data_IF_442627989988
#
_entry.id   IF_442627989988
#
_cell.length_a   1.000
_cell.length_b   1.000
_cell.length_c   1.000
_cell.angle_alpha   90.00
_cell.angle_beta   90.00
_cell.angle_gamma   90.00
#
_symmetry.space_group_name_H-M   'P 1'
#
loop_
_entity.id
_entity.type
_entity.pdbx_description
1 polymer ?
#
# COMPACT_ATOMS: atom_id res chain seq x y z
N UNK A 1 25.84 -23.74 -77.12
CA UNK A 1 25.11 -24.63 -76.12
C UNK A 1 25.40 -23.95 -74.72
N UNK A 2 24.66 -22.44 -74.39
CA UNK A 2 24.47 -22.13 -73.08
C UNK A 2 23.87 -21.28 -73.12
N UNK A 3 22.93 -22.19 -71.79
CA UNK A 3 21.98 -21.19 -70.99
C UNK A 3 21.19 -22.60 -69.93
N UNK A 4 22.51 -22.72 -69.27
CA UNK A 4 22.25 -23.54 -67.99
C UNK A 4 22.54 -23.84 -67.07
N UNK A 5 23.55 -22.27 -66.51
CA UNK A 5 24.33 -22.05 -65.55
C UNK A 5 24.02 -21.42 -64.23
N UNK A 6 22.87 -20.22 -64.93
CA UNK A 6 22.52 -19.01 -64.35
C UNK A 6 21.45 -18.92 -62.88
N UNK A 7 20.83 -19.98 -63.58
CA UNK A 7 19.58 -20.39 -62.63
C UNK A 7 19.55 -21.64 -60.98
N UNK A 8 20.88 -21.42 -60.53
CA UNK A 8 21.48 -21.95 -59.60
C UNK A 8 22.14 -21.43 -57.97
N UNK A 9 22.26 -20.28 -58.53
CA UNK A 9 22.76 -19.19 -57.89
C UNK A 9 22.26 -18.50 -57.03
N UNK A 10 20.67 -18.08 -56.79
CA UNK A 10 19.52 -17.71 -56.55
C UNK A 10 19.13 -18.83 -55.31
N UNK A 11 19.15 -19.52 -55.55
CA UNK A 11 19.01 -21.34 -54.63
C UNK A 11 19.80 -21.16 -53.36
N UNK A 12 21.32 -20.44 -53.18
CA UNK A 12 22.36 -20.40 -52.21
C UNK A 12 22.16 -19.56 -51.24
N UNK A 13 21.41 -18.11 -51.23
CA UNK A 13 21.30 -17.59 -50.85
C UNK A 13 20.43 -17.49 -49.07
N UNK A 14 20.25 -18.70 -48.73
CA UNK A 14 19.43 -19.06 -47.84
C UNK A 14 20.53 -19.90 -47.12
N UNK A 15 20.33 -19.93 -45.72
CA UNK A 15 21.61 -20.46 -44.55
C UNK A 15 20.72 -21.76 -44.60
N UNK A 16 21.82 -22.50 -44.07
CA UNK A 16 21.67 -24.13 -44.07
C UNK A 16 20.62 -24.36 -42.70
N UNK A 17 19.89 -25.16 -43.46
CA UNK A 17 18.78 -25.16 -42.02
C UNK A 17 17.86 -24.55 -42.20
N UNK A 18 17.29 -23.08 -42.72
CA UNK A 18 16.44 -22.28 -42.48
C UNK A 18 15.37 -22.88 -42.83
N UNK A 19 15.02 -23.65 -43.80
CA UNK A 19 13.38 -24.50 -44.33
C UNK A 19 13.42 -25.14 -43.06
N UNK A 20 14.22 -26.10 -42.41
CA UNK A 20 14.07 -27.42 -41.43
C UNK A 20 13.51 -26.59 -40.52
N UNK A 21 13.94 -25.23 -40.01
CA UNK A 21 13.47 -24.35 -38.55
C UNK A 21 12.42 -23.51 -39.26
N UNK A 22 12.17 -23.19 -39.90
CA UNK A 22 10.83 -22.22 -40.84
C UNK A 22 9.78 -22.46 -40.68
N UNK A 23 9.29 -23.79 -40.46
CA UNK A 23 8.08 -24.45 -39.71
C UNK A 23 7.95 -23.78 -38.55
N UNK A 24 8.65 -24.17 -38.17
CA UNK A 24 8.65 -23.88 -36.64
C UNK A 24 8.49 -22.55 -36.16
N UNK A 25 9.87 -21.68 -36.41
CA UNK A 25 9.51 -20.32 -36.55
C UNK A 25 8.41 -19.76 -36.49
N UNK A 26 7.53 -20.07 -38.14
CA UNK A 26 6.06 -19.37 -38.04
C UNK A 26 5.30 -19.69 -36.94
N UNK A 27 5.50 -21.15 -36.27
CA UNK A 27 4.32 -21.76 -35.23
C UNK A 27 4.62 -20.82 -34.36
N UNK A 28 5.81 -20.76 -34.03
CA UNK A 28 6.31 -20.17 -32.35
C UNK A 28 5.83 -18.61 -32.65
N UNK A 29 6.07 -18.11 -33.86
CA UNK A 29 5.59 -16.41 -34.07
C UNK A 29 4.50 -16.21 -33.87
N UNK A 30 3.32 -17.58 -34.84
CA UNK A 30 1.82 -17.00 -35.05
C UNK A 30 1.76 -17.35 -33.30
N UNK A 31 2.05 -18.25 -32.41
CA UNK A 31 1.78 -18.12 -30.88
C UNK A 31 1.77 -17.38 -30.15
N UNK A 32 2.81 -16.63 -30.44
CA UNK A 32 3.55 -15.12 -29.93
C UNK A 32 2.35 -14.27 -30.36
N UNK A 33 2.20 -14.22 -31.10
CA UNK A 33 0.91 -13.04 -31.78
C UNK A 33 -0.18 -13.82 -31.41
N UNK A 34 -0.94 -14.62 -31.34
CA UNK A 34 -1.95 -14.87 -30.95
C UNK A 34 -2.01 -14.60 -28.90
N UNK A 35 -0.69 -14.83 -28.73
CA UNK A 35 -0.67 -14.66 -27.17
C UNK A 35 -0.92 -13.15 -26.87
N UNK A 36 -0.40 -12.51 -27.60
CA UNK A 36 -0.17 -11.17 -27.61
C UNK A 36 -1.78 -10.06 -28.01
N UNK A 37 -2.52 -11.03 -28.84
CA UNK A 37 -3.62 -10.30 -28.82
C UNK A 37 -4.89 -10.81 -27.47
N UNK A 38 -4.42 -11.98 -27.31
CA UNK A 38 -5.40 -12.60 -25.85
C UNK A 38 -5.10 -11.81 -24.26
N UNK A 39 -3.38 -10.99 -24.14
CA UNK A 39 -3.67 -10.17 -22.97
C UNK A 39 -4.10 -8.84 -23.87
N UNK A 40 -4.86 -8.71 -23.48
CA UNK A 40 -5.73 -6.91 -23.16
C UNK A 40 -4.96 -6.31 -21.98
N UNK A 41 -4.25 -5.35 -22.99
CA UNK A 41 -4.32 -4.11 -22.00
C UNK A 41 -3.25 -4.48 -21.32
N UNK A 42 -1.98 -3.91 -21.12
CA UNK A 42 -0.68 -3.82 -20.10
C UNK A 42 0.04 -4.70 -20.41
N UNK A 43 0.43 -5.66 -20.87
CA UNK A 43 1.70 -6.23 -20.96
C UNK A 43 1.83 -7.05 -19.37
N UNK A 44 3.14 -7.10 -18.94
CA UNK A 44 3.80 -7.33 -17.47
C UNK A 44 3.48 -6.14 -16.61
N UNK A 45 2.65 -5.93 -15.86
CA UNK A 45 2.47 -5.20 -14.84
C UNK A 45 3.08 -5.40 -13.91
N UNK A 46 4.28 -4.45 -13.46
CA UNK A 46 5.07 -4.60 -12.04
C UNK A 46 4.36 -4.18 -10.85
N UNK A 47 4.37 -4.69 -10.14
CA UNK A 47 3.57 -4.07 -8.92
C UNK A 47 4.10 -2.96 -8.89
N UNK A 48 3.51 -1.82 -7.79
CA UNK A 48 3.90 -0.33 -7.28
C UNK A 48 4.91 -0.66 -6.24
N UNK A 49 5.98 -0.07 -7.10
CA UNK A 49 7.28 0.65 -5.86
C UNK A 49 8.39 -0.96 -6.16
N UNK A 50 7.88 -1.69 -7.36
CA UNK A 50 9.23 -2.24 -7.59
C UNK A 50 10.29 -2.51 -7.86
N UNK A 51 10.32 -1.56 -8.76
CA UNK A 51 12.02 -0.92 -8.82
C UNK A 51 12.58 0.29 -7.93
N UNK A 52 11.82 0.70 -7.13
CA UNK A 52 12.44 1.46 -5.86
C UNK A 52 12.74 -0.02 -4.91
N UNK A 53 11.78 -0.74 -4.21
CA UNK A 53 12.51 -1.82 -3.47
C UNK A 53 13.45 -2.72 -3.91
N UNK A 54 13.55 -3.28 -5.02
CA UNK A 54 14.37 -4.44 -5.61
C UNK A 54 16.12 -4.12 -5.02
N UNK A 55 16.45 -2.55 -5.13
CA UNK A 55 17.77 -2.69 -4.99
C UNK A 55 18.08 -3.15 -2.99
N UNK A 56 17.28 -2.67 -2.33
CA UNK A 56 17.26 -3.26 -1.03
C UNK A 56 17.09 -4.71 -0.86
N UNK A 57 15.82 -5.36 -1.61
CA UNK A 57 15.85 -6.86 -2.00
C UNK A 57 16.86 -7.57 -2.03
N UNK A 58 17.86 -6.75 -3.53
CA UNK A 58 19.00 -7.33 -3.83
C UNK A 58 19.63 -7.65 -2.02
N UNK A 59 20.22 -6.29 -1.78
CA UNK A 59 21.14 -5.94 -0.62
C UNK A 59 20.96 -6.93 0.82
N UNK A 60 19.71 -7.15 0.76
CA UNK A 60 18.93 -7.75 1.92
C UNK A 60 19.57 -8.94 1.58
N UNK A 61 19.03 -10.13 0.28
CA UNK A 61 19.17 -10.84 0.11
C UNK A 61 20.46 -11.69 -0.03
N UNK A 62 21.57 -10.38 -0.66
CA UNK A 62 22.83 -10.90 -0.78
C UNK A 62 23.62 -10.80 0.84
N UNK A 63 23.33 -10.15 1.96
CA UNK A 63 23.66 -10.17 2.78
C UNK A 63 23.34 -11.47 3.45
N UNK A 64 22.23 -11.92 3.64
CA UNK A 64 21.75 -13.22 4.15
C UNK A 64 22.77 -14.53 3.57
N UNK A 65 22.69 -14.50 2.69
CA UNK A 65 23.66 -15.52 1.86
C UNK A 65 25.34 -15.33 2.55
N UNK A 66 25.64 -13.85 2.35
CA UNK A 66 27.20 -13.55 3.05
C UNK A 66 27.30 -14.10 4.23
N UNK A 67 26.02 -14.18 5.24
CA UNK A 67 25.91 -14.56 6.56
C UNK A 67 25.80 -16.26 6.60
N UNK A 68 25.34 -16.94 5.20
CA UNK A 68 25.21 -18.31 5.01
C UNK A 68 26.39 -18.72 5.36
N UNK A 69 27.42 -18.11 3.87
CA UNK A 69 28.50 -18.86 3.79
C UNK A 69 29.46 -18.23 4.18
N UNK A 70 29.76 -17.59 5.66
CA UNK A 70 30.78 -17.15 6.61
C UNK A 70 30.69 -17.92 7.64
N UNK A 71 29.47 -18.56 8.27
CA UNK A 71 28.90 -19.42 9.58
C UNK A 71 29.50 -20.94 8.79
N UNK A 72 30.74 -20.84 10.01
CA UNK A 72 31.32 -22.23 9.89
C UNK A 72 30.24 -23.65 9.90
N UNK A 73 29.20 -23.71 9.63
CA UNK A 73 28.34 -24.83 10.05
C UNK A 73 27.08 -24.92 9.80
N UNK A 74 27.47 -25.64 8.27
CA UNK A 74 26.67 -26.54 7.45
C UNK A 74 25.33 -26.72 7.94
N UNK A 75 25.24 -27.53 9.71
CA UNK A 75 24.34 -27.97 10.58
C UNK A 75 23.49 -26.72 11.82
N UNK A 76 24.26 -25.38 11.68
CA UNK A 76 23.39 -24.34 12.40
C UNK A 76 21.84 -23.70 12.20
N UNK A 77 21.31 -25.00 11.64
CA UNK A 77 19.49 -24.68 12.37
C UNK A 77 19.01 -24.70 13.64
N UNK A 78 18.20 -23.99 13.83
CA UNK A 78 18.04 -23.77 15.44
C UNK A 78 17.90 -25.71 15.77
N UNK A 79 19.00 -26.00 16.47
CA UNK A 79 19.13 -27.03 16.98
C UNK A 79 18.76 -26.92 18.67
N UNK A 80 17.76 -27.67 18.67
CA UNK A 80 17.03 -28.06 20.09
C UNK A 80 18.17 -28.79 21.10
N UNK A 81 18.07 -28.11 21.93
CA UNK A 81 18.81 -29.14 23.10
C UNK A 81 18.85 -30.32 23.10
N UNK A 82 20.14 -31.27 23.49
CA UNK A 82 19.20 -32.80 23.72
C UNK A 82 18.44 -32.96 24.72
N UNK A 83 17.45 -33.82 24.54
CA UNK A 83 16.41 -34.09 25.91
C UNK A 83 15.28 -33.02 26.02
N UNK A 84 15.60 -31.97 24.98
CA UNK A 84 14.13 -31.08 24.79
C UNK A 84 12.53 -31.66 24.77
N UNK A 85 12.45 -32.73 23.48
CA UNK A 85 11.82 -33.36 22.92
C UNK A 85 11.01 -34.36 24.24
N UNK A 86 12.03 -35.08 25.13
CA UNK A 86 11.81 -35.73 26.33
C UNK A 86 11.01 -35.30 27.09
N UNK A 87 11.78 -34.00 27.72
CA UNK A 87 11.24 -33.31 29.06
C UNK A 87 9.73 -32.92 28.67
N UNK A 88 9.78 -32.09 27.67
CA UNK A 88 8.87 -31.74 26.71
C UNK A 88 7.71 -32.49 26.99
N UNK A 89 7.37 -33.66 26.53
CA UNK A 89 6.65 -35.17 26.45
C UNK A 89 6.29 -35.17 27.79
N UNK A 90 7.45 -35.46 28.87
CA UNK A 90 7.02 -35.53 30.20
C UNK A 90 6.18 -34.58 30.71
N UNK A 91 6.51 -33.18 30.59
CA UNK A 91 5.38 -32.19 30.86
C UNK A 91 3.97 -32.32 30.93
N UNK A 92 4.37 -32.10 29.47
CA UNK A 92 2.62 -32.52 28.73
C UNK A 92 1.63 -33.53 29.26
N UNK A 93 2.43 -34.79 29.60
CA UNK A 93 1.87 -36.15 30.34
C UNK A 93 1.41 -36.11 32.08
N UNK A 94 2.48 -34.95 32.09
CA UNK A 94 2.37 -34.76 33.89
C UNK A 94 0.99 -33.86 33.94
N UNK A 95 0.98 -32.54 33.02
CA UNK A 95 -0.18 -31.66 32.87
C UNK A 95 -1.50 -32.22 32.50
N UNK A 96 -1.55 -33.00 31.88
CA UNK A 96 -3.15 -33.73 30.98
C UNK A 96 -3.39 -34.47 32.65
N UNK A 97 -2.91 -35.22 33.03
CA UNK A 97 -2.92 -36.26 34.35
C UNK A 97 -3.22 -35.08 35.38
N UNK A 98 -2.81 -33.99 35.97
CA UNK A 98 -3.00 -33.24 36.79
C UNK A 98 -4.65 -32.47 36.42
N UNK A 99 -5.05 -32.63 35.34
CA UNK A 99 -6.47 -31.79 35.29
C UNK A 99 -7.56 -32.78 35.40
N UNK A 100 -7.16 -34.21 35.63
CA UNK A 100 -8.18 -35.53 35.91
C UNK A 100 -8.12 -35.84 37.31
N UNK A 101 -7.79 -35.29 38.35
CA UNK A 101 -7.76 -35.96 39.55
C UNK A 101 -7.93 -35.18 41.01
N UNK A 102 -8.59 -34.35 41.26
CA UNK A 102 -9.72 -34.32 41.76
C UNK A 102 -9.89 -35.79 42.70
N UNK A 103 -9.08 -36.09 43.58
CA UNK A 103 -9.38 -37.08 44.80
C UNK A 103 -8.27 -38.10 44.56
N UNK A 104 -7.48 -38.33 45.00
CA UNK A 104 -6.83 -38.70 46.42
C UNK A 104 -5.12 -38.21 46.52
N UNK A 105 -5.27 -38.30 48.08
CA UNK A 105 -4.23 -37.60 49.06
C UNK A 105 -3.09 -38.54 48.80
N UNK A 106 -1.97 -38.36 49.50
CA UNK A 106 -0.69 -39.00 50.03
C UNK A 106 0.36 -39.08 49.04
N UNK A 107 1.39 -38.34 49.44
CA UNK A 107 2.92 -38.74 49.30
C UNK A 107 3.76 -39.25 48.42
N UNK A 108 4.75 -38.63 47.67
CA UNK A 108 5.97 -38.97 48.60
C UNK A 108 6.90 -37.32 47.84
N UNK A 109 7.76 -37.72 48.42
CA UNK A 109 8.96 -36.20 48.08
C UNK A 109 10.04 -36.57 46.83
N UNK A 110 9.15 -35.82 45.89
CA UNK A 110 10.35 -35.35 45.20
C UNK A 110 11.39 -34.18 45.22
N UNK A 111 12.04 -33.51 45.12
CA UNK A 111 12.08 -31.83 45.04
C UNK A 111 11.73 -31.81 43.40
N UNK A 112 10.90 -31.03 43.42
CA UNK A 112 10.41 -30.55 42.14
C UNK A 112 11.31 -29.13 42.30
N UNK A 113 11.52 -28.18 41.57
CA UNK A 113 12.27 -27.15 41.12
C UNK A 113 10.83 -26.31 41.63
N UNK A 114 11.21 -25.22 42.21
CA UNK A 114 10.22 -24.55 43.06
C UNK A 114 8.99 -24.37 41.81
N UNK A 115 8.20 -24.22 42.24
CA UNK A 115 6.62 -24.40 41.42
C UNK A 115 6.60 -22.82 41.28
N UNK A 116 7.23 -21.73 39.62
CA UNK A 116 7.15 -20.37 40.27
C UNK A 116 5.76 -20.21 39.92
N UNK A 117 4.43 -20.15 40.97
CA UNK A 117 3.49 -19.71 40.79
C UNK A 117 3.58 -18.09 40.55
N UNK A 118 2.97 -17.95 38.93
CA UNK A 118 2.88 -16.67 38.75
C UNK A 118 2.43 -15.90 39.42
N UNK A 119 2.36 -15.23 40.16
CA UNK A 119 1.94 -14.41 41.01
C UNK A 119 1.38 -13.08 40.15
N UNK A 120 0.19 -13.32 40.48
CA UNK A 120 -1.08 -12.39 39.07
C UNK A 120 -0.79 -11.47 39.78
N UNK A 121 0.71 -10.30 40.02
CA UNK A 121 0.11 -8.76 40.38
C UNK A 121 -0.75 -8.16 39.73
N UNK A 122 -1.88 -7.69 39.84
CA UNK A 122 -2.63 -6.80 39.72
C UNK A 122 -1.78 -5.30 39.59
N UNK A 123 -1.43 -5.30 37.88
CA UNK A 123 -0.49 -4.01 37.43
C UNK A 123 -0.91 -2.20 37.45
N UNK A 124 -2.34 -2.63 38.15
CA UNK A 124 -3.16 -1.44 38.83
C UNK A 124 -2.61 -0.69 39.71
N UNK A 125 -1.95 -1.20 40.89
CA UNK A 125 -1.42 -0.22 42.27
C UNK A 125 0.02 0.28 41.42
N UNK A 126 0.68 0.03 40.47
CA UNK A 126 2.00 0.55 40.16
C UNK A 126 1.57 1.96 39.94
N UNK A 127 2.81 2.64 41.16
CA UNK A 127 2.30 4.37 41.38
C UNK A 127 2.91 4.66 40.05
N UNK A 128 3.61 4.08 39.18
CA UNK A 128 3.98 5.06 37.38
C UNK A 128 2.27 5.38 36.80
N UNK A 129 1.36 4.93 37.39
CA UNK A 129 -0.04 5.75 36.53
C UNK A 129 -0.22 6.92 36.85
N UNK A 130 0.49 7.56 38.24
CA UNK A 130 0.36 9.11 38.71
C UNK A 130 1.48 9.96 37.65
N UNK A 131 2.57 9.26 37.27
CA UNK A 131 3.50 9.91 36.76
C UNK A 131 3.20 9.99 35.11
N UNK A 132 2.84 8.68 34.84
CA UNK A 132 2.16 8.56 32.99
C UNK A 132 1.41 10.00 32.70
N UNK A 133 0.06 10.05 33.40
CA UNK A 133 -1.19 11.15 33.90
C UNK A 133 0.06 12.17 33.79
N UNK A 134 0.56 12.81 34.68
CA UNK A 134 1.50 13.63 34.70
C UNK A 134 2.63 14.49 33.40
N UNK A 135 3.14 13.40 33.06
CA UNK A 135 3.71 13.46 31.78
C UNK A 135 3.23 13.93 30.63
N UNK A 136 1.74 13.62 30.57
CA UNK A 136 0.74 13.61 29.45
C UNK A 136 0.13 15.66 29.34
N UNK A 137 0.48 15.53 30.36
CA UNK A 137 -0.29 16.75 30.52
C UNK A 137 1.23 17.93 30.04
N UNK A 138 2.20 17.60 30.58
CA UNK A 138 3.05 18.41 29.84
C UNK A 138 3.60 18.82 28.45
N UNK A 139 3.26 17.09 27.94
CA UNK A 139 3.14 17.09 26.81
C UNK A 139 2.48 17.57 25.73
N UNK A 140 1.12 17.51 26.33
CA UNK A 140 -0.18 18.05 25.65
C UNK A 140 0.01 19.84 25.61
N UNK A 141 0.44 20.39 27.06
CA UNK A 141 0.71 21.77 27.14
C UNK A 141 1.85 22.25 26.32
N UNK A 142 3.07 21.82 26.18
CA UNK A 142 3.87 22.12 25.21
C UNK A 142 3.60 21.98 23.80
N UNK A 143 3.02 20.68 22.95
CA UNK A 143 2.57 20.46 22.09
C UNK A 143 1.43 21.81 21.79
N UNK A 144 0.36 22.12 22.35
CA UNK A 144 -0.19 23.18 22.65
C UNK A 144 0.11 24.15 22.31
N UNK A 145 1.33 24.70 22.51
CA UNK A 145 1.81 25.83 22.11
C UNK A 145 2.89 25.45 21.21
N UNK A 146 3.93 24.26 21.06
CA UNK A 146 4.11 24.53 19.54
C UNK A 146 3.80 24.67 18.18
N UNK A 147 2.40 24.07 18.39
CA UNK A 147 1.15 23.87 17.14
C UNK A 147 0.50 25.40 17.31
N UNK A 148 0.57 26.42 18.26
CA UNK A 148 0.12 27.71 18.64
C UNK A 148 1.38 28.24 17.91
N UNK A 149 2.18 28.23 18.36
CA UNK A 149 3.62 28.75 17.43
C UNK A 149 3.61 28.77 15.76
N UNK A 150 3.03 27.40 15.36
CA UNK A 150 3.24 26.99 14.50
C UNK A 150 1.67 27.41 12.82
N UNK A 151 0.43 28.04 13.95
CA UNK A 151 -0.19 28.76 13.14
C UNK A 151 0.41 29.84 11.78
N UNK A 152 0.43 30.18 10.99
CA UNK A 152 -0.01 30.59 9.81
C UNK A 152 -0.35 32.28 10.46
N UNK A 153 0.06 33.27 11.02
CA UNK A 153 -0.81 34.66 11.08
C UNK A 153 -2.45 33.94 10.32
N UNK A 154 -3.67 34.11 10.65
CA UNK A 154 -4.88 34.14 9.99
C UNK A 154 -4.22 35.81 8.84
N UNK A 155 -4.38 35.16 7.59
CA UNK A 155 -4.14 35.56 6.31
C UNK A 155 -5.21 36.39 6.40
N UNK A 156 -5.59 37.83 7.20
CA UNK A 156 -6.61 38.84 7.09
C UNK A 156 -6.65 39.06 5.57
N UNK A 157 -6.99 38.32 4.45
CA UNK A 157 -7.29 39.02 3.39
C UNK A 157 -8.04 40.69 3.86
N UNK A 158 -7.34 41.97 3.94
CA UNK A 158 -8.35 42.73 4.12
C UNK A 158 -8.75 43.06 2.81
N UNK A 159 -8.77 42.82 1.50
CA UNK A 159 -9.58 42.65 0.36
C UNK A 159 -11.19 42.14 0.32
N UNK A 160 -10.90 40.82 1.29
CA UNK A 160 -12.28 39.92 1.80
C UNK A 160 -12.93 40.84 3.12
N UNK A 161 -11.99 41.23 4.12
CA UNK A 161 -13.04 41.95 4.73
C UNK A 161 -13.46 43.09 4.45
N UNK A 162 -12.79 44.14 3.87
CA UNK A 162 -13.40 45.18 2.97
C UNK A 162 -14.36 45.22 2.29
N UNK A 163 -14.49 43.73 1.50
CA UNK A 163 -15.71 43.63 0.68
C UNK A 163 -16.97 43.35 1.83
N UNK A 164 -16.86 42.14 2.59
CA UNK A 164 -17.88 41.96 3.67
C UNK A 164 -18.32 43.45 4.13
N UNK A 165 -17.30 44.33 4.66
CA UNK A 165 -17.85 46.03 5.01
C UNK A 165 -18.50 46.33 3.95
N UNK A 166 -17.83 46.21 2.78
CA UNK A 166 -19.23 47.09 1.42
C UNK A 166 -20.19 46.48 1.55
N UNK A 167 -20.21 44.89 1.68
CA UNK A 167 -21.51 44.49 1.70
C UNK A 167 -22.84 45.04 2.55
N UNK A 168 -22.37 45.19 3.93
CA UNK A 168 -22.94 45.85 4.73
C UNK A 168 -23.38 47.07 4.55
N UNK A 169 -23.10 47.99 4.17
CA UNK A 169 -23.01 49.22 3.69
C UNK A 169 -23.88 49.53 2.46
N UNK A 170 -24.24 48.44 1.93
CA UNK A 170 -25.12 48.35 0.64
C UNK A 170 -27.20 48.30 1.27
N UNK A 171 -27.65 49.58 1.23
CA UNK A 171 -28.64 49.80 1.70
C UNK A 171 -29.88 48.93 1.12
N UNK A 172 -31.13 48.35 1.47
CA UNK A 172 -32.06 47.82 1.57
C UNK A 172 -32.78 47.99 -0.05
N UNK A 173 -32.93 49.74 -0.40
CA UNK A 173 -33.43 50.28 -1.27
C UNK A 173 -32.53 49.99 -2.47
N UNK A 174 -31.33 49.85 -2.16
CA UNK A 174 -30.34 49.82 -3.51
C UNK A 174 -30.27 48.47 -3.83
N UNK A 175 -30.64 47.60 -3.14
CA UNK A 175 -30.98 45.99 -3.69
C UNK A 175 -32.13 46.10 -3.87
N UNK A 176 -33.12 46.42 -4.13
CA UNK A 176 -34.73 46.32 -4.15
C UNK A 176 -34.33 47.13 -5.98
N UNK A 177 -33.76 48.39 -6.14
CA UNK A 177 -33.52 48.90 -6.95
C UNK A 177 -32.79 47.73 -8.51
N UNK A 178 -31.76 47.22 -7.56
CA UNK A 178 -30.90 46.65 -8.39
C UNK A 178 -31.62 45.27 -9.16
N UNK A 179 -32.85 44.41 -8.41
CA UNK A 179 -33.42 43.69 -8.18
C UNK A 179 -34.25 43.99 -9.35
N UNK A 180 -34.97 45.06 -9.17
CA UNK A 180 -36.24 45.73 -9.87
C UNK A 180 -35.93 45.92 -11.48
N UNK A 181 -34.25 46.90 -11.39
CA UNK A 181 -33.52 46.99 -13.08
C UNK A 181 -33.40 45.63 -13.58
N UNK A 182 -33.02 44.20 -12.55
CA UNK A 182 -32.39 43.37 -13.28
C UNK A 182 -34.14 42.15 -13.74
N UNK A 183 -34.88 42.33 -13.31
CA UNK A 183 -36.29 41.99 -13.53
C UNK A 183 -36.49 42.40 -14.43
N UNK A 184 -36.54 43.89 -14.85
CA UNK A 184 -36.76 44.67 -15.99
C UNK A 184 -35.87 44.29 -17.51
N UNK A 185 -35.07 43.42 -17.06
CA UNK A 185 -34.63 42.80 -18.47
C UNK A 185 -34.01 40.92 -18.20
N UNK A 186 -35.58 41.40 -18.15
CA UNK A 186 -36.17 39.68 -18.24
C UNK A 186 -36.03 39.33 -19.89
N UNK A 187 -34.56 39.31 -20.35
CA UNK A 187 -34.57 38.24 -21.36
C UNK A 187 -32.60 38.09 -21.34
N UNK A 188 -32.61 37.02 -20.86
CA UNK A 188 -31.31 35.73 -20.93
C UNK A 188 -30.58 35.15 -19.81
N UNK A 189 -30.62 33.39 -19.30
CA UNK A 189 -29.74 33.04 -18.38
C UNK A 189 -27.93 33.44 -18.75
N UNK A 190 -27.55 34.61 -18.18
CA UNK A 190 -26.10 34.71 -18.35
C UNK A 190 -25.37 33.40 -17.70
N UNK A 191 -25.55 32.16 -18.35
CA UNK A 191 -24.60 31.77 -18.50
C UNK A 191 -24.53 31.30 -19.76
N UNK A 192 -23.22 31.93 -20.44
CA UNK A 192 -23.43 31.74 -21.76
C UNK A 192 -23.18 30.37 -22.26
N UNK A 193 -24.17 29.95 -23.26
CA UNK A 193 -24.44 28.29 -23.16
C UNK A 193 -22.85 28.01 -23.97
N UNK A 194 -22.25 29.18 -24.45
CA UNK A 194 -20.83 28.30 -24.19
C UNK A 194 -19.67 27.49 -23.03
N UNK A 195 -19.81 28.51 -22.02
CA UNK A 195 -19.19 28.67 -20.83
C UNK A 195 -19.95 27.63 -20.06
N UNK A 196 -20.99 26.50 -20.23
CA UNK A 196 -21.72 25.32 -19.85
C UNK A 196 -21.34 24.17 -20.67
N UNK A 197 -20.95 24.32 -22.04
CA UNK A 197 -20.87 23.53 -23.04
C UNK A 197 -18.95 23.01 -22.62
N UNK A 198 -18.76 24.47 -22.33
CA UNK A 198 -17.02 23.80 -22.05
C UNK A 198 -16.86 23.02 -20.77
N UNK A 199 -17.82 23.72 -19.55
CA UNK A 199 -17.71 23.14 -18.39
C UNK A 199 -18.21 21.51 -18.82
N UNK A 200 -19.18 21.32 -19.24
CA UNK A 200 -19.11 19.93 -19.51
C UNK A 200 -17.97 19.13 -19.96
N UNK A 201 -17.52 19.86 -20.96
CA UNK A 201 -16.74 19.15 -22.19
C UNK A 201 -15.57 19.03 -21.02
N UNK A 202 -14.88 19.99 -20.29
CA UNK A 202 -14.05 19.72 -19.44
C UNK A 202 -13.89 18.77 -17.77
N UNK A 203 -15.00 18.37 -17.70
CA UNK A 203 -15.09 17.97 -16.40
C UNK A 203 -15.74 16.22 -16.69
N UNK A 204 -16.47 16.84 -17.84
CA UNK A 204 -17.08 15.06 -17.89
C UNK A 204 -16.22 14.27 -19.20
N UNK A 205 -15.75 13.04 -19.33
CA UNK A 205 -15.80 12.39 -20.41
C UNK A 205 -16.73 11.68 -21.57
N UNK A 206 -16.42 11.83 -22.60
CA UNK A 206 -17.54 11.33 -24.16
C UNK A 206 -18.52 10.05 -23.01
N UNK A 207 -17.66 9.13 -22.90
CA UNK A 207 -17.93 7.81 -22.45
C UNK A 207 -18.81 7.82 -20.96
N UNK A 208 -18.72 8.98 -20.03
CA UNK A 208 -19.70 9.20 -18.91
C UNK A 208 -21.00 9.81 -19.19
N UNK A 209 -20.85 10.68 -20.31
CA UNK A 209 -22.15 11.43 -20.57
C UNK A 209 -22.90 10.09 -21.91
N UNK A 210 -22.53 8.93 -22.31
CA UNK A 210 -23.01 8.46 -23.35
C UNK A 210 -23.61 6.84 -22.31
N UNK A 211 -22.51 6.92 -21.18
CA UNK A 211 -23.46 5.49 -20.24
C UNK A 211 -24.37 5.90 -19.37
N UNK A 212 -24.69 7.35 -19.35
CA UNK A 212 -26.25 7.80 -18.57
C UNK A 212 -27.55 7.94 -19.39
N UNK A 213 -27.14 7.20 -20.32
CA UNK A 213 -28.86 7.61 -21.86
C UNK A 213 -29.50 6.16 -21.51
#
# INVERSE_FOLDING_TARGET
MENKLENEEWMSGTPEGYFDSLSERIRQSVFLDDLRAKVADGGFITPDNYFEALPEVIHGNSFLEQLKGSSPVETAGFITPEGYFSGLSSRIVAQAHDDNDDLNEVTMAVQAPSKHAVKIVRLWHSSFLKYASAACFILLSAAGLYFYQQKPEPVVNYAELANEQMLYDIDEHVIIEHIQAASMEEEQPVVATADLENYILTNYSQNDIASDL
#
